data_IF_149675702589
#
_entry.id   IF_149675702589
#
_cell.length_a   1.000
_cell.length_b   1.000
_cell.length_c   1.000
_cell.angle_alpha   90.00
_cell.angle_beta   90.00
_cell.angle_gamma   90.00
#
_symmetry.space_group_name_H-M   'P 1'
#
loop_
_entity.id
_entity.type
_entity.pdbx_description
1 polymer ?
#
# COMPACT_ATOMS: atom_id res chain seq x y z
N UNK A 1 8.67 -19.15 16.65
CA UNK A 1 10.36 -18.58 15.32
C UNK A 1 9.94 -17.53 14.98
N UNK A 2 9.03 -17.56 13.84
CA UNK A 2 8.18 -16.83 12.81
C UNK A 2 8.05 -15.41 13.35
N UNK A 3 7.47 -15.50 14.46
CA UNK A 3 7.10 -14.35 14.98
C UNK A 3 7.93 -13.30 15.46
N UNK A 4 9.09 -13.77 16.64
CA UNK A 4 9.90 -13.03 16.64
C UNK A 4 10.94 -12.33 15.43
N UNK A 5 11.17 -13.13 14.86
CA UNK A 5 11.70 -12.91 13.26
C UNK A 5 11.16 -11.51 12.96
N UNK A 6 9.76 -11.40 12.30
CA UNK A 6 9.08 -10.72 11.92
C UNK A 6 9.13 -9.58 12.93
N UNK A 7 8.86 -9.90 14.33
CA UNK A 7 8.89 -8.32 15.30
C UNK A 7 10.20 -7.56 15.40
N UNK A 8 11.34 -8.16 15.11
CA UNK A 8 12.27 -7.79 15.18
C UNK A 8 13.14 -7.35 13.76
N UNK A 9 12.65 -7.79 12.52
CA UNK A 9 12.84 -6.98 11.21
C UNK A 9 11.65 -6.04 11.13
N UNK A 10 10.86 -5.94 11.68
CA UNK A 10 9.46 -4.45 11.96
C UNK A 10 10.45 -3.30 12.75
N UNK A 11 10.58 -3.83 14.27
CA UNK A 11 11.72 -2.78 14.65
C UNK A 11 12.80 -2.59 14.18
N UNK A 12 13.40 -3.31 13.48
CA UNK A 12 14.72 -3.21 12.69
C UNK A 12 14.24 -1.79 11.56
N UNK A 13 13.80 -2.00 11.11
CA UNK A 13 12.77 -0.95 9.96
C UNK A 13 12.21 0.12 10.39
N UNK A 14 11.70 0.27 11.50
CA UNK A 14 11.34 1.45 12.01
C UNK A 14 12.33 2.21 12.24
N UNK A 15 13.15 1.37 12.83
CA UNK A 15 14.40 2.75 13.38
C UNK A 15 15.47 2.80 12.36
N UNK A 16 15.43 2.38 11.30
CA UNK A 16 16.01 3.13 10.05
C UNK A 16 15.16 3.87 9.67
N UNK A 17 13.96 3.99 9.72
CA UNK A 17 13.12 4.87 8.88
C UNK A 17 13.32 6.20 9.43
N UNK A 18 13.56 5.37 10.69
CA UNK A 18 13.52 7.01 11.61
C UNK A 18 15.19 7.87 11.31
N UNK A 19 16.21 6.93 11.32
CA UNK A 19 17.11 7.94 10.84
C UNK A 19 17.51 8.32 9.95
N UNK A 20 16.77 7.42 8.46
CA UNK A 20 17.00 8.03 7.29
C UNK A 20 15.77 9.36 6.88
N UNK A 21 14.65 9.28 7.65
CA UNK A 21 14.15 10.61 7.59
C UNK A 21 14.81 11.88 8.26
N UNK A 22 15.37 11.70 9.14
CA UNK A 22 16.68 12.70 10.05
C UNK A 22 17.58 12.84 9.16
N UNK A 23 17.98 12.28 8.82
CA UNK A 23 19.31 12.59 8.01
C UNK A 23 18.78 13.13 6.44
N UNK A 24 17.30 13.21 5.69
CA UNK A 24 17.07 13.80 4.64
C UNK A 24 16.57 15.11 5.00
N UNK A 25 15.74 14.88 6.21
CA UNK A 25 15.79 16.23 7.09
C UNK A 25 16.52 17.77 7.02
N UNK A 26 17.88 17.37 7.65
CA UNK A 26 19.16 17.74 7.58
C UNK A 26 19.66 18.21 6.18
N UNK A 27 19.11 17.17 5.74
CA UNK A 27 20.16 17.63 3.71
C UNK A 27 18.59 18.84 3.29
N UNK A 28 17.77 18.72 3.55
CA UNK A 28 16.55 19.62 3.11
C UNK A 28 16.92 20.82 3.63
N UNK A 29 16.40 20.79 4.84
CA UNK A 29 16.95 22.34 5.73
C UNK A 29 18.20 23.24 5.15
N UNK A 30 19.46 22.19 5.18
CA UNK A 30 20.34 22.74 4.00
C UNK A 30 20.10 23.32 2.52
N UNK A 31 19.35 22.63 1.71
CA UNK A 31 19.32 22.83 0.62
C UNK A 31 18.53 23.64 0.74
N UNK A 32 17.51 24.00 1.38
CA UNK A 32 16.30 25.49 1.58
C UNK A 32 17.25 26.62 2.08
N UNK A 33 18.07 26.78 3.13
CA UNK A 33 19.07 27.87 2.81
C UNK A 33 19.52 28.02 1.89
N UNK A 34 20.19 27.11 1.36
CA UNK A 34 21.37 27.43 -0.38
C UNK A 34 19.92 28.09 -1.11
N UNK A 35 18.72 27.89 -1.60
CA UNK A 35 17.79 28.35 -2.10
C UNK A 35 17.62 29.90 -1.64
N UNK A 36 17.82 30.08 -0.39
CA UNK A 36 17.84 31.75 -0.01
C UNK A 36 18.76 32.26 -0.29
N UNK A 37 19.91 32.04 -0.52
CA UNK A 37 20.86 32.67 -1.01
C UNK A 37 21.28 32.62 -2.08
N UNK A 38 20.64 31.80 -3.47
CA UNK A 38 20.54 31.84 -4.68
C UNK A 38 19.16 33.47 -5.11
N UNK A 39 18.56 33.35 -4.27
CA UNK A 39 17.51 34.70 -4.11
C UNK A 39 17.73 36.12 -3.65
N UNK A 40 19.03 35.84 -2.90
CA UNK A 40 19.70 37.35 -2.93
C UNK A 40 20.73 37.76 -3.89
N UNK A 41 21.23 36.74 -5.09
CA UNK A 41 22.08 36.97 -6.25
C UNK A 41 20.84 37.85 -7.13
N UNK A 42 19.71 37.25 -7.00
CA UNK A 42 18.31 38.01 -7.62
C UNK A 42 18.21 39.97 -7.43
N UNK A 43 18.81 40.24 -6.29
CA UNK A 43 19.13 41.57 -5.58
C UNK A 43 20.58 42.56 -6.03
N UNK A 44 21.45 41.79 -6.52
CA UNK A 44 23.03 41.92 -6.44
C UNK A 44 23.45 41.34 -7.81
N UNK A 45 23.13 41.98 -8.97
CA UNK A 45 23.71 41.81 -10.10
C UNK A 45 23.78 40.93 -11.54
N UNK A 46 23.56 41.32 -12.33
CA UNK A 46 24.50 41.19 -14.17
C UNK A 46 23.80 39.60 -14.59
N UNK A 47 23.85 38.52 -14.38
CA UNK A 47 23.14 37.51 -14.48
C UNK A 47 22.12 37.45 -15.50
N UNK A 48 21.84 36.47 -16.91
CA UNK A 48 20.92 36.85 -17.06
C UNK A 48 19.43 36.15 -16.15
N UNK A 49 18.20 36.83 -16.39
CA UNK A 49 17.20 36.82 -15.02
C UNK A 49 16.43 35.35 -15.26
N UNK A 50 16.74 34.92 -16.82
CA UNK A 50 16.06 33.57 -16.83
C UNK A 50 16.49 32.28 -16.48
N UNK A 51 18.18 32.64 -16.72
CA UNK A 51 19.17 31.22 -16.22
C UNK A 51 18.96 31.20 -14.63
N UNK A 52 18.72 32.58 -13.71
CA UNK A 52 18.56 32.27 -12.56
C UNK A 52 17.13 32.00 -12.15
N UNK A 53 16.22 32.15 -12.90
CA UNK A 53 14.95 31.87 -12.78
C UNK A 53 14.66 29.80 -12.68
N UNK A 54 15.26 29.70 -13.45
CA UNK A 54 15.44 28.20 -14.07
C UNK A 54 15.89 27.87 -12.82
N UNK A 55 17.27 28.16 -12.45
CA UNK A 55 18.18 27.25 -11.77
C UNK A 55 17.14 27.69 -9.80
N UNK A 56 16.38 28.64 -9.77
CA UNK A 56 15.96 28.99 -8.54
C UNK A 56 14.45 27.75 -8.56
N UNK A 57 13.59 27.62 -9.74
CA UNK A 57 12.68 26.70 -9.97
C UNK A 57 13.16 25.83 -9.84
N UNK A 58 14.06 24.97 -10.46
CA UNK A 58 14.68 23.39 -10.03
C UNK A 58 14.60 23.45 -9.35
N UNK A 59 15.41 23.87 -8.00
CA UNK A 59 15.98 23.38 -6.71
C UNK A 59 14.69 23.53 -5.69
N UNK A 60 13.73 24.80 -5.75
CA UNK A 60 12.34 24.70 -5.30
C UNK A 60 11.91 23.57 -5.22
N UNK A 61 11.39 23.10 -6.51
CA UNK A 61 10.83 21.94 -6.92
C UNK A 61 11.31 20.80 -6.54
N UNK A 62 12.74 20.42 -6.43
CA UNK A 62 13.56 19.47 -6.17
C UNK A 62 12.79 19.39 -4.77
N UNK A 63 13.31 20.87 -3.74
CA UNK A 63 12.55 20.72 -2.34
C UNK A 63 11.45 19.75 -1.77
N UNK A 64 10.52 20.65 -2.73
CA UNK A 64 9.37 19.83 -2.73
C UNK A 64 8.90 19.02 -2.58
N UNK A 65 9.85 17.95 -3.69
CA UNK A 65 9.72 16.54 -3.92
C UNK A 65 10.54 15.72 -2.54
N UNK A 66 11.52 16.02 -1.93
CA UNK A 66 12.41 15.85 -0.82
C UNK A 66 11.32 15.82 0.24
N UNK A 67 10.89 17.05 0.36
CA UNK A 67 9.33 16.83 1.48
C UNK A 67 8.61 15.94 1.47
N UNK A 68 7.86 15.62 0.54
CA UNK A 68 7.29 14.58 0.21
C UNK A 68 7.78 13.16 0.32
N UNK A 69 8.77 13.02 -0.23
CA UNK A 69 9.34 11.79 -0.24
C UNK A 69 9.90 11.72 1.32
N UNK A 70 10.50 12.56 2.26
CA UNK A 70 10.61 12.23 4.21
C UNK A 70 8.80 11.86 4.42
N UNK A 71 8.39 12.25 3.92
CA UNK A 71 6.22 11.91 4.46
C UNK A 71 6.29 10.80 3.89
N UNK A 72 6.94 10.35 3.26
CA UNK A 72 6.50 8.81 2.19
C UNK A 72 6.95 7.57 3.30
N UNK A 73 8.36 7.82 3.22
CA UNK A 73 9.23 7.24 3.88
C UNK A 73 8.69 7.02 5.60
N UNK A 74 8.08 7.65 6.58
CA UNK A 74 8.18 7.98 7.72
C UNK A 74 6.67 7.44 8.30
N UNK A 75 5.95 7.28 6.59
CA UNK A 75 4.35 6.53 7.05
C UNK A 75 4.29 5.77 5.32
N UNK A 76 4.76 4.97 5.38
CA UNK A 76 4.32 4.11 3.95
C UNK A 76 3.05 3.59 3.78
N UNK A 77 2.39 4.27 3.04
CA UNK A 77 1.06 3.77 2.72
C UNK A 77 1.04 3.43 1.08
N UNK A 78 0.70 2.77 0.31
CA UNK A 78 0.74 2.13 -0.51
C UNK A 78 0.09 3.58 -1.92
N UNK A 79 -1.04 4.31 -1.17
CA UNK A 79 -1.30 5.89 -1.47
C UNK A 79 -0.41 6.84 -1.64
N UNK A 80 0.42 6.81 -0.64
CA UNK A 80 1.34 7.73 -0.47
C UNK A 80 2.09 8.02 -1.65
N UNK A 81 2.72 6.64 -2.00
CA UNK A 81 4.16 5.94 -2.76
C UNK A 81 3.52 6.48 -4.32
N UNK A 82 2.39 6.84 -4.94
CA UNK A 82 1.77 6.75 -6.04
C UNK A 82 1.77 8.17 -6.11
N UNK A 83 1.42 9.05 -4.71
CA UNK A 83 1.33 10.80 -5.18
C UNK A 83 2.48 11.05 -5.24
N UNK A 84 3.66 10.78 -4.39
CA UNK A 84 4.76 11.11 -4.79
C UNK A 84 5.37 10.91 -6.05
N UNK A 85 5.48 9.87 -6.69
CA UNK A 85 6.15 9.60 -7.95
C UNK A 85 5.06 10.33 -8.95
N UNK A 86 3.92 10.79 -8.98
CA UNK A 86 3.46 11.80 -9.76
C UNK A 86 4.15 12.73 -9.61
N UNK A 87 3.63 13.37 -8.84
CA UNK A 87 4.81 14.67 -7.95
C UNK A 87 5.72 15.19 -8.68
N UNK A 88 6.89 13.96 -8.78
CA UNK A 88 8.18 13.85 -9.48
C UNK A 88 8.10 14.20 -10.30
N UNK A 89 7.40 13.31 -11.43
CA UNK A 89 7.39 13.28 -12.39
C UNK A 89 6.90 14.53 -13.29
N UNK A 90 6.06 15.27 -12.43
CA UNK A 90 5.44 15.99 -12.88
C UNK A 90 6.31 17.65 -13.07
N UNK A 91 7.13 17.55 -12.02
CA UNK A 91 8.04 18.48 -12.02
C UNK A 91 9.29 18.40 -12.92
N UNK A 92 9.30 17.35 -13.17
CA UNK A 92 10.48 16.83 -14.27
C UNK A 92 9.85 17.64 -15.76
N UNK A 93 8.59 17.32 -15.94
CA UNK A 93 7.99 17.82 -16.98
C UNK A 93 7.70 19.70 -17.19
N UNK A 94 8.31 20.25 -15.53
CA UNK A 94 8.00 21.26 -15.89
C UNK A 94 9.28 22.47 -16.07
N UNK A 95 10.17 21.74 -15.39
CA UNK A 95 11.56 21.69 -15.28
C UNK A 95 12.93 21.78 -16.57
N UNK A 96 12.60 20.77 -16.68
CA UNK A 96 13.42 20.12 -18.12
C UNK A 96 12.40 20.66 -19.49
N UNK A 97 12.60 21.94 -20.32
CA UNK A 97 11.76 21.89 -21.25
C UNK A 97 12.18 20.91 -22.32
N UNK A 98 11.38 19.82 -22.25
CA UNK A 98 11.92 18.64 -22.84
C UNK A 98 11.53 18.44 -24.63
N UNK A 99 12.14 18.08 -25.57
CA UNK A 99 11.81 18.06 -26.93
C UNK A 99 10.54 17.03 -26.66
N UNK A 100 8.97 17.84 -27.20
CA UNK A 100 7.94 17.74 -27.15
C UNK A 100 8.07 15.63 -27.34
N UNK A 101 8.35 15.34 -28.09
CA UNK A 101 8.30 13.29 -27.77
C UNK A 101 8.71 13.18 -26.14
N UNK A 102 9.52 13.60 -25.53
CA UNK A 102 10.03 13.23 -23.93
C UNK A 102 8.55 13.78 -22.83
N UNK A 103 8.13 15.11 -23.35
CA UNK A 103 7.00 15.31 -22.75
C UNK A 103 5.52 14.44 -23.13
N UNK A 104 5.74 13.75 -24.07
CA UNK A 104 4.15 12.58 -24.48
C UNK A 104 4.80 11.79 -23.90
N UNK A 105 6.21 10.88 -23.48
CA UNK A 105 6.55 9.50 -23.64
C UNK A 105 6.50 9.74 -21.71
N UNK A 106 6.36 10.94 -20.90
CA UNK A 106 6.39 11.62 -19.10
C UNK A 106 4.69 11.38 -19.59
N UNK A 107 3.96 11.86 -20.31
CA UNK A 107 2.38 11.90 -19.85
C UNK A 107 1.63 10.50 -20.02
N UNK A 108 2.07 9.86 -21.02
CA UNK A 108 1.84 7.93 -21.33
C UNK A 108 2.21 7.68 -19.84
N UNK A 109 3.42 7.88 -19.34
CA UNK A 109 4.25 7.05 -18.28
C UNK A 109 3.15 7.22 -16.88
N UNK A 110 2.40 8.28 -16.79
CA UNK A 110 2.06 8.93 -15.94
C UNK A 110 0.27 8.08 -15.65
N UNK A 111 -0.01 8.10 -16.89
CA UNK A 111 -1.42 7.67 -17.74
C UNK A 111 -1.32 6.04 -17.35
N UNK A 112 0.02 5.20 -17.69
CA UNK A 112 -0.15 3.78 -17.43
C UNK A 112 -0.10 3.46 -15.92
N UNK A 113 0.93 4.60 -14.76
CA UNK A 113 1.01 4.37 -13.69
C UNK A 113 -0.18 4.23 -12.82
N UNK A 114 -1.46 5.11 -13.43
CA UNK A 114 -2.78 5.14 -12.93
C UNK A 114 -3.78 4.08 -13.17
N UNK A 115 -3.36 3.74 -14.77
CA UNK A 115 -4.19 2.68 -14.93
C UNK A 115 -3.79 1.37 -14.13
N UNK A 116 -2.75 0.86 -14.37
CA UNK A 116 -1.91 -0.39 -12.79
C UNK A 116 -2.55 0.04 -11.98
N UNK A 117 -2.34 1.51 -11.07
CA UNK A 117 -3.28 1.13 -9.71
C UNK A 117 -4.81 1.03 -9.99
N UNK A 118 -5.65 1.65 -10.83
CA UNK A 118 -6.91 1.68 -10.90
C UNK A 118 -7.33 -0.07 -11.27
N UNK A 119 -6.82 -0.61 -11.93
CA UNK A 119 -6.93 -1.99 -13.23
C UNK A 119 -6.51 -3.14 -12.06
N UNK A 120 -4.99 -3.03 -11.69
CA UNK A 120 -4.67 -3.98 -11.06
C UNK A 120 -4.63 -4.29 -9.70
N UNK A 121 -4.33 -3.28 -8.85
CA UNK A 121 -4.50 -2.98 -7.69
C UNK A 121 -5.84 -3.16 -6.60
N UNK A 122 -6.48 -2.67 -7.37
CA UNK A 122 -8.24 -2.67 -6.70
C UNK A 122 -8.88 -4.26 -7.38
N UNK A 123 -7.85 -4.97 -7.84
CA UNK A 123 -8.43 -6.40 -8.26
C UNK A 123 -7.70 -7.09 -6.76
N UNK A 124 -6.85 -7.07 -6.37
CA UNK A 124 -6.43 -7.82 -5.38
C UNK A 124 -7.10 -7.17 -3.98
N UNK A 125 -7.67 -6.23 -3.55
CA UNK A 125 -8.46 -5.08 -2.72
C UNK A 125 -9.68 -5.50 -2.52
N UNK A 126 -10.38 -5.86 -3.40
CA UNK A 126 -12.03 -6.36 -3.62
C UNK A 126 -12.45 -7.69 -2.83
N UNK A 127 -11.36 -8.30 -2.11
CA UNK A 127 -11.41 -9.41 -1.30
C UNK A 127 -12.19 -8.55 -0.12
N UNK A 128 -13.95 -9.04 -0.02
CA UNK A 128 -14.62 -8.75 1.22
C UNK A 128 -14.46 -9.70 2.11
N UNK A 129 -13.92 -8.92 3.24
CA UNK A 129 -13.42 -9.75 4.50
C UNK A 129 -14.32 -9.85 5.50
N UNK A 130 -15.48 -10.76 6.00
CA UNK A 130 -16.30 -10.64 6.83
C UNK A 130 -15.57 -11.81 8.07
N UNK A 131 -16.02 -11.24 9.22
CA UNK A 131 -15.48 -12.34 10.48
C UNK A 131 -17.03 -12.41 11.43
N UNK A 132 -17.11 -13.88 11.19
CA UNK A 132 -18.43 -14.78 11.75
C UNK A 132 -17.50 -15.69 12.52
N UNK A 133 -18.93 -15.66 13.69
CA UNK A 133 -18.50 -17.12 14.69
C UNK A 133 -18.72 -18.31 13.75
N UNK A 134 -17.97 -19.14 14.15
CA UNK A 134 -17.93 -20.53 14.13
C UNK A 134 -18.69 -21.34 13.98
N UNK A 135 -19.80 -21.42 15.42
CA UNK A 135 -21.50 -22.06 15.39
C UNK A 135 -22.48 -21.38 14.31
N UNK A 136 -21.85 -20.31 13.74
CA UNK A 136 -23.66 -19.86 13.09
C UNK A 136 -23.51 -20.84 12.00
N UNK A 137 -24.47 -21.44 11.55
CA UNK A 137 -25.48 -22.11 10.83
C UNK A 137 -25.24 -21.73 9.46
N UNK A 138 -24.82 -22.63 8.47
CA UNK A 138 -24.38 -22.00 7.06
C UNK A 138 -25.80 -21.29 6.38
N UNK A 139 -26.85 -21.37 6.77
CA UNK A 139 -28.12 -20.75 6.36
C UNK A 139 -28.11 -19.56 6.53
N UNK A 140 -27.45 -19.07 7.93
CA UNK A 140 -27.49 -17.32 8.00
C UNK A 140 -26.49 -17.42 7.68
N UNK A 141 -24.63 -17.73 7.33
CA UNK A 141 -23.65 -17.56 6.89
C UNK A 141 -24.29 -16.84 5.49
N UNK A 142 -24.94 -17.52 4.66
CA UNK A 142 -25.26 -17.74 3.48
C UNK A 142 -26.29 -16.22 3.27
N UNK A 143 -26.98 -15.99 4.01
CA UNK A 143 -27.57 -14.86 4.15
C UNK A 143 -26.66 -13.43 4.36
N UNK A 144 -26.38 -13.21 5.37
CA UNK A 144 -25.01 -12.25 6.26
C UNK A 144 -23.90 -12.46 5.34
N UNK A 145 -23.55 -13.33 4.46
CA UNK A 145 -22.84 -12.84 3.83
C UNK A 145 -22.58 -12.76 2.20
N UNK A 146 -24.19 -12.88 1.59
CA UNK A 146 -24.63 -12.59 0.19
C UNK A 146 -23.86 -14.19 -0.27
N UNK A 147 -24.08 -15.24 0.43
CA UNK A 147 -22.94 -16.15 -0.25
C UNK A 147 -23.99 -17.96 -0.59
N UNK A 148 -23.60 -18.28 -1.39
CA UNK A 148 -24.22 -19.68 -1.44
C UNK A 148 -23.02 -21.68 -1.09
N UNK A 149 -22.57 -21.21 0.52
CA UNK A 149 -22.09 -22.17 0.95
C UNK A 149 -22.70 -23.47 0.92
N UNK A 150 -22.15 -24.78 -0.30
CA UNK A 150 -22.95 -25.46 -0.03
C UNK A 150 -23.07 -26.84 1.41
N UNK A 151 -23.86 -26.93 1.92
CA UNK A 151 -23.54 -28.35 3.17
C UNK A 151 -25.35 -29.11 3.86
N UNK A 152 -24.73 -29.79 5.06
CA UNK A 152 -25.78 -30.54 5.33
C UNK A 152 -26.74 -29.64 5.91
N UNK A 153 -27.87 -29.78 6.14
CA UNK A 153 -28.65 -28.49 6.77
C UNK A 153 -28.61 -28.18 8.23
N UNK A 154 -28.17 -29.22 8.61
CA UNK A 154 -27.45 -28.47 10.59
C UNK A 154 -26.11 -28.00 10.39
N UNK A 155 -25.70 -28.19 9.51
CA UNK A 155 -23.84 -27.68 9.28
C UNK A 155 -23.94 -26.67 10.04
N UNK A 156 -22.85 -25.99 10.88
CA UNK A 156 -22.12 -24.76 10.92
C UNK A 156 -21.05 -24.69 10.05
N UNK A 157 -20.38 -23.38 10.44
CA UNK A 157 -19.04 -22.80 9.47
C UNK A 157 -18.02 -23.83 9.83
N UNK A 158 -18.03 -23.90 11.55
CA UNK A 158 -16.84 -24.59 12.26
C UNK A 158 -16.55 -26.26 11.37
N UNK A 159 -17.84 -26.86 11.66
CA UNK A 159 -18.30 -28.38 11.18
C UNK A 159 -17.84 -28.34 9.74
N UNK A 160 -18.34 -27.15 9.06
CA UNK A 160 -18.45 -27.83 7.27
C UNK A 160 -16.58 -27.57 7.63
N UNK A 161 -15.80 -26.49 8.07
CA UNK A 161 -14.39 -26.22 7.65
C UNK A 161 -13.57 -27.45 8.33
N UNK A 162 -14.01 -28.28 9.51
CA UNK A 162 -13.10 -29.32 10.20
C UNK A 162 -13.48 -30.49 9.06
N UNK A 163 -14.45 -30.70 8.58
CA UNK A 163 -14.85 -31.82 7.54
C UNK A 163 -13.64 -31.55 6.32
N UNK A 164 -14.03 -30.64 5.78
CA UNK A 164 -12.94 -30.43 4.25
C UNK A 164 -11.33 -30.36 5.13
N UNK A 165 -11.22 -29.97 5.88
CA UNK A 165 -9.50 -30.09 6.72
C UNK A 165 -8.96 -31.26 7.19
N UNK A 166 -10.44 -32.34 7.54
CA UNK A 166 -9.67 -33.20 7.98
C UNK A 166 -10.06 -34.62 6.34
N UNK A 167 -10.85 -34.28 5.43
CA UNK A 167 -10.64 -34.72 4.38
C UNK A 167 -9.35 -34.41 3.58
N UNK A 168 -8.78 -33.28 3.56
CA UNK A 168 -7.31 -32.61 3.34
C UNK A 168 -6.07 -33.49 3.84
N UNK A 169 -6.32 -34.49 4.86
CA UNK A 169 -5.03 -34.66 5.98
C UNK A 169 -4.49 -33.46 6.52
N UNK A 170 -5.55 -32.38 6.24
CA UNK A 170 -4.59 -31.08 7.19
C UNK A 170 -4.92 -30.88 8.38
N UNK A 171 -3.67 -30.85 9.31
CA UNK A 171 -3.93 -29.89 10.63
C UNK A 171 -4.86 -28.98 10.91
N UNK A 172 -5.97 -29.34 11.56
CA UNK A 172 -6.88 -27.69 11.80
C UNK A 172 -6.39 -26.90 13.16
N UNK A 173 -6.25 -25.53 12.30
CA UNK A 173 -4.91 -24.92 13.38
C UNK A 173 -5.36 -23.03 12.83
N UNK A 174 -5.15 -22.26 13.50
CA UNK A 174 -5.42 -20.78 13.57
C UNK A 174 -4.64 -20.46 12.11
N UNK A 175 -5.37 -20.24 10.90
CA UNK A 175 -4.57 -19.65 9.61
C UNK A 175 -5.09 -20.69 8.62
N UNK A 176 -5.66 -21.77 9.09
CA UNK A 176 -6.37 -22.70 7.90
C UNK A 176 -7.01 -22.16 7.20
N UNK A 177 -7.21 -22.28 5.87
CA UNK A 177 -7.99 -22.18 5.03
C UNK A 177 -7.77 -23.60 4.02
N UNK A 178 -9.90 -23.51 3.40
CA UNK A 178 -10.65 -24.06 3.06
C UNK A 178 -11.38 -23.30 1.81
N UNK A 179 -10.57 -23.59 0.26
CA UNK A 179 -10.99 -22.71 -0.89
C UNK A 179 -12.07 -23.33 -1.07
N UNK A 180 -13.31 -22.17 -1.29
CA UNK A 180 -14.33 -22.70 -2.21
C UNK A 180 -14.09 -21.77 -3.58
N UNK A 181 -14.97 -22.51 -4.75
CA UNK A 181 -15.08 -21.41 -6.06
C UNK A 181 -15.37 -19.88 -5.92
N UNK A 182 -15.61 -19.77 -4.80
CA UNK A 182 -15.91 -18.32 -5.01
C UNK A 182 -15.59 -17.19 -3.87
N UNK A 183 -15.31 -18.26 -2.74
CA UNK A 183 -14.79 -17.50 -1.47
C UNK A 183 -13.77 -18.81 -0.43
N UNK A 184 -12.98 -17.93 0.06
CA UNK A 184 -11.93 -18.64 1.39
C UNK A 184 -12.76 -19.01 2.70
N UNK A 185 -12.45 -19.84 3.09
CA UNK A 185 -12.72 -19.87 4.81
C UNK A 185 -11.72 -20.06 5.91
N UNK A 186 -11.10 -19.09 6.60
CA UNK A 186 -10.07 -19.15 7.17
C UNK A 186 -10.43 -19.03 8.71
N UNK A 187 -9.68 -19.87 9.34
CA UNK A 187 -9.70 -20.11 10.81
C UNK A 187 -9.20 -18.58 11.62
N UNK A 188 -9.85 -17.78 11.78
CA UNK A 188 -9.46 -16.88 12.65
C UNK A 188 -9.13 -16.61 13.84
N UNK A 189 -9.64 -17.81 14.39
CA UNK A 189 -9.14 -17.76 16.14
C UNK A 189 -10.26 -19.41 16.72
N UNK A 190 -9.29 -20.19 17.45
CA UNK A 190 -9.37 -21.17 18.03
C UNK A 190 -9.73 -20.97 19.35
N UNK A 191 -10.89 -22.12 20.21
CA UNK A 191 -10.57 -22.33 21.59
C UNK A 191 -10.63 -23.57 21.72
N UNK A 192 -9.40 -24.20 22.39
CA UNK A 192 -8.70 -25.73 22.27
C UNK A 192 -9.29 -26.44 21.03
N UNK A 193 -10.12 -27.32 20.92
CA UNK A 193 -10.15 -27.67 19.38
C UNK A 193 -11.28 -27.31 18.80
N UNK A 194 -11.83 -26.51 19.21
CA UNK A 194 -13.27 -26.00 18.75
C UNK A 194 -13.00 -24.24 17.85
N UNK A 195 -13.52 -24.07 16.42
CA UNK A 195 -12.96 -23.01 16.03
C UNK A 195 -13.88 -21.98 16.54
N UNK A 196 -13.84 -21.28 16.95
CA UNK A 196 -14.50 -19.87 17.27
C UNK A 196 -14.87 -18.42 16.10
N UNK A 197 -14.18 -18.51 15.48
CA UNK A 197 -14.06 -17.28 14.81
C UNK A 197 -13.57 -18.25 13.34
N UNK A 198 -14.58 -17.34 12.28
CA UNK A 198 -14.03 -18.00 10.83
C UNK A 198 -14.77 -16.68 10.23
N UNK A 199 -13.11 -16.38 9.65
CA UNK A 199 -12.81 -15.30 7.92
C UNK A 199 -13.49 -15.67 7.05
N UNK A 200 -14.20 -14.87 6.23
CA UNK A 200 -14.64 -15.36 4.99
C UNK A 200 -14.34 -14.10 4.32
N UNK A 201 -13.63 -14.42 3.18
CA UNK A 201 -12.79 -14.20 2.16
C UNK A 201 -13.63 -14.26 0.92
N UNK A 202 -14.25 -13.05 0.67
CA UNK A 202 -15.16 -13.30 -0.93
C UNK A 202 -14.41 -12.67 -2.44
N UNK A 203 -14.33 -13.27 -2.97
CA UNK A 203 -13.96 -12.52 -4.43
C UNK A 203 -15.21 -12.00 -5.06
N UNK A 204 -14.80 -10.67 -4.98
CA UNK A 204 -15.99 -10.00 -5.81
C UNK A 204 -15.41 -10.17 -7.29
N UNK A 205 -16.05 -11.02 -8.45
CA UNK A 205 -15.68 -11.25 -10.18
C UNK A 205 -16.10 -10.01 -10.49
#
# INVERSE_FOLDING_TARGET
MRKYLQEFEKEVSDYLEMILSFILMLAMAFFAFALLQDMTGFMSSSIDDLELFDLVLARAMALAVGIELIKMISNPSPKTVIEVLLFALTRQLIVDHPNMLNFLFGIIAVAVLFAIRRYLFVKMDNATHMVVRGSYKLKMVNILARTHIQGEKEDTLASLIMRHLKADHKTVSVGSVVYLENLALRVDKMHGDVISRVEIIKYDY
#
